data_IF_780221677369
#
_entry.id   IF_780221677369
#
_cell.length_a   1.000
_cell.length_b   1.000
_cell.length_c   1.000
_cell.angle_alpha   90.00
_cell.angle_beta   90.00
_cell.angle_gamma   90.00
#
_symmetry.space_group_name_H-M   'P 1'
#
loop_
_entity.id
_entity.type
_entity.pdbx_description
1 polymer ?
#
# COMPACT_ATOMS: atom_id res chain seq x y z
N UNK A 1 11.22 31.24 -1.66
CA UNK A 1 11.28 29.98 -0.42
C UNK A 1 9.94 29.66 0.05
N UNK A 2 10.26 28.79 0.76
CA UNK A 2 9.26 28.20 1.88
C UNK A 2 9.54 29.06 3.23
N UNK A 3 8.06 29.15 3.43
CA UNK A 3 8.16 30.54 4.81
C UNK A 3 7.59 29.40 6.12
N UNK A 4 7.90 30.06 7.20
CA UNK A 4 7.93 28.94 8.68
C UNK A 4 6.09 29.54 9.00
N UNK A 5 5.05 29.38 9.49
CA UNK A 5 3.70 29.13 9.95
C UNK A 5 3.77 28.92 11.38
N UNK A 6 4.31 28.30 11.43
CA UNK A 6 4.44 28.13 13.41
C UNK A 6 4.72 26.90 13.82
N UNK A 7 4.86 26.70 15.28
CA UNK A 7 5.62 25.29 15.87
C UNK A 7 4.82 24.24 15.98
N UNK A 8 5.05 23.12 15.80
CA UNK A 8 4.52 21.65 16.35
C UNK A 8 5.86 20.76 16.62
N UNK A 9 4.85 20.10 17.19
CA UNK A 9 5.70 18.96 18.57
C UNK A 9 5.47 17.40 17.75
N UNK A 10 4.72 17.56 16.61
CA UNK A 10 4.44 16.33 15.70
C UNK A 10 5.54 16.77 14.39
N UNK A 11 5.62 15.51 13.49
CA UNK A 11 7.18 15.06 12.81
C UNK A 11 6.53 14.84 11.55
N UNK A 12 6.56 15.15 10.36
CA UNK A 12 5.62 14.48 9.13
C UNK A 12 5.58 15.49 7.77
N UNK A 13 5.33 15.30 7.07
CA UNK A 13 4.90 15.75 5.60
C UNK A 13 3.38 15.68 5.77
N UNK A 14 2.68 16.93 4.92
CA UNK A 14 1.31 16.64 4.24
C UNK A 14 1.65 17.34 3.07
N UNK A 15 1.26 16.34 1.97
CA UNK A 15 1.04 16.92 0.61
C UNK A 15 -0.43 16.71 0.13
N UNK A 16 -0.89 18.05 -0.39
CA UNK A 16 -2.02 18.20 -1.33
C UNK A 16 -2.38 18.80 -2.38
N UNK A 17 -2.94 18.31 -3.05
CA UNK A 17 -3.07 18.50 -4.66
C UNK A 17 -4.06 18.31 -5.60
N UNK A 18 -3.94 19.51 -6.64
CA UNK A 18 -5.69 19.37 -7.53
C UNK A 18 -4.98 18.60 -8.67
N UNK A 19 -5.33 17.62 -9.23
CA UNK A 19 -4.45 17.67 -10.81
C UNK A 19 -5.15 18.40 -11.73
N UNK A 20 -3.85 18.60 -12.74
CA UNK A 20 -4.69 19.45 -14.10
C UNK A 20 -5.76 18.95 -14.96
N UNK A 21 -6.52 20.00 -14.98
CA UNK A 21 -7.67 19.16 -15.84
C UNK A 21 -7.15 19.41 -17.69
N UNK A 22 -5.80 20.23 -18.01
CA UNK A 22 -5.25 20.41 -19.15
C UNK A 22 -4.25 19.00 -19.48
N UNK A 23 -3.93 18.38 -18.62
CA UNK A 23 -3.22 17.33 -18.10
C UNK A 23 -3.93 16.01 -18.73
N UNK A 24 -4.68 16.24 -17.75
CA UNK A 24 -5.45 14.77 -17.51
C UNK A 24 -6.60 14.83 -18.06
N UNK A 25 -7.22 13.58 -18.68
CA UNK A 25 -8.43 13.62 -19.57
C UNK A 25 -9.86 13.28 -17.82
N UNK A 26 -9.25 13.04 -17.15
CA UNK A 26 -10.30 12.88 -15.76
C UNK A 26 -9.41 13.37 -14.35
N UNK A 27 -9.95 14.15 -14.08
CA UNK A 27 -9.01 14.79 -12.77
C UNK A 27 -10.05 14.23 -11.15
N UNK A 28 -11.17 12.64 -12.00
CA UNK A 28 -11.60 12.32 -10.37
C UNK A 28 -10.12 10.79 -10.36
N UNK A 29 -10.23 10.99 -9.14
CA UNK A 29 -9.30 9.87 -8.05
C UNK A 29 -9.98 8.63 -7.88
N UNK A 30 -9.68 7.25 -8.73
CA UNK A 30 -10.26 6.14 -8.78
C UNK A 30 -9.96 5.49 -7.44
N UNK A 31 -11.14 5.24 -5.86
CA UNK A 31 -10.60 5.26 -4.54
C UNK A 31 -10.48 3.28 -4.68
N UNK A 32 -11.00 2.65 -5.76
CA UNK A 32 -10.46 1.28 -5.76
C UNK A 32 -9.09 0.76 -6.09
N UNK A 33 -8.58 1.68 -7.19
CA UNK A 33 -7.03 1.84 -7.71
C UNK A 33 -6.16 2.47 -6.56
N UNK A 34 -6.32 3.51 -5.93
CA UNK A 34 -5.66 3.69 -5.00
C UNK A 34 -5.94 2.81 -3.21
N UNK A 35 -7.19 1.85 -3.11
CA UNK A 35 -6.98 1.00 -2.24
C UNK A 35 -6.36 0.00 -2.48
N UNK A 36 -6.20 -0.77 -3.78
CA UNK A 36 -5.05 -1.58 -3.94
C UNK A 36 -3.59 -1.45 -3.97
N UNK A 37 -3.85 -0.37 -4.50
CA UNK A 37 -1.89 0.18 -4.38
C UNK A 37 -1.71 0.39 -2.79
N UNK A 38 -2.53 0.83 -2.30
CA UNK A 38 -2.14 1.32 -0.63
C UNK A 38 -2.18 0.11 0.14
N UNK A 39 -3.69 -1.14 -0.08
CA UNK A 39 -2.98 -2.31 0.16
C UNK A 39 -2.20 -3.23 0.03
N UNK A 40 -1.27 -3.44 -1.24
CA UNK A 40 -0.11 -3.58 -1.51
C UNK A 40 1.44 -3.09 -0.63
N UNK A 41 1.17 -1.51 -0.22
CA UNK A 41 1.94 -1.35 0.47
C UNK A 41 2.19 -1.21 2.10
N UNK A 42 0.97 -1.43 2.85
CA UNK A 42 0.53 -2.01 4.27
C UNK A 42 1.32 -3.51 4.17
N UNK A 43 0.64 -4.14 3.15
CA UNK A 43 2.08 -5.75 2.99
C UNK A 43 3.06 -5.59 3.23
N UNK A 44 3.66 -5.01 1.84
CA UNK A 44 5.24 -4.89 1.62
C UNK A 44 5.78 -4.06 3.22
N UNK A 45 5.40 -3.19 4.17
CA UNK A 45 5.62 -2.57 4.95
C UNK A 45 5.19 -2.87 5.86
N UNK A 46 5.37 -4.35 6.66
CA UNK A 46 4.90 -4.43 8.10
C UNK A 46 5.08 -3.69 9.36
N UNK A 47 3.48 -3.41 9.44
CA UNK A 47 3.17 -2.75 11.19
C UNK A 47 3.36 -1.13 10.60
N UNK A 48 3.39 -0.59 9.13
CA UNK A 48 2.76 0.81 8.93
C UNK A 48 1.36 0.68 8.81
N UNK A 49 0.75 1.59 9.20
CA UNK A 49 -0.69 2.19 9.19
C UNK A 49 -0.65 2.89 8.25
N UNK A 50 -1.88 2.66 7.07
CA UNK A 50 -2.50 3.53 5.79
C UNK A 50 -3.65 3.93 6.19
N UNK A 51 -4.30 4.75 6.37
CA UNK A 51 -5.85 4.95 6.61
C UNK A 51 -6.24 5.86 5.35
N UNK A 52 -7.26 5.27 4.27
CA UNK A 52 -7.36 5.83 3.22
C UNK A 52 -9.11 5.62 3.52
N UNK A 53 -9.19 7.76 3.15
CA UNK A 53 -10.43 8.72 3.38
C UNK A 53 -11.27 8.67 2.07
N UNK A 54 -12.15 8.60 1.64
CA UNK A 54 -12.56 9.48 0.19
C UNK A 54 -13.98 9.95 1.16
N UNK A 55 -13.69 11.24 1.27
CA UNK A 55 -14.39 12.49 1.77
C UNK A 55 -15.90 12.42 0.99
N UNK A 56 -16.07 12.48 -0.14
CA UNK A 56 -17.53 11.92 -1.32
C UNK A 56 -18.17 11.05 -0.53
N UNK A 57 -18.00 10.07 -0.47
CA UNK A 57 -19.03 9.00 0.33
C UNK A 57 -18.44 8.68 1.52
N UNK A 58 -18.04 9.10 2.01
CA UNK A 58 -18.08 9.02 3.82
C UNK A 58 -17.13 7.75 3.58
N UNK A 59 -16.71 6.45 2.69
CA UNK A 59 -16.25 5.46 3.03
C UNK A 59 -14.28 5.72 3.74
N UNK A 60 -14.20 5.00 4.81
CA UNK A 60 -13.16 5.31 5.65
C UNK A 60 -12.48 3.81 6.01
N UNK A 61 -11.13 3.67 5.49
CA UNK A 61 -10.50 2.06 5.59
C UNK A 61 -9.26 2.51 6.15
N UNK A 62 -8.65 1.77 7.33
CA UNK A 62 -7.75 1.60 8.05
C UNK A 62 -7.22 0.15 7.98
N UNK A 63 -5.87 0.30 6.96
CA UNK A 63 -5.04 -0.78 6.70
C UNK A 63 -3.54 -0.69 7.57
N UNK A 64 -3.79 -2.02 7.92
CA UNK A 64 -2.26 -1.97 8.48
C UNK A 64 -2.27 -4.08 8.99
N UNK A 65 -0.98 -4.53 8.10
CA UNK A 65 -0.78 -5.69 7.64
C UNK A 65 0.57 -6.57 7.79
N UNK A 66 0.93 -7.50 9.14
CA UNK A 66 2.29 -7.84 9.59
C UNK A 66 2.53 -8.77 9.02
N UNK A 67 1.83 -9.85 8.02
CA UNK A 67 2.01 -10.89 7.32
C UNK A 67 3.29 -10.84 6.27
N UNK A 68 3.41 -9.74 6.00
CA UNK A 68 4.41 -9.60 4.65
C UNK A 68 4.18 -9.82 3.07
N UNK A 69 5.22 -10.27 2.36
CA UNK A 69 4.55 -10.23 1.30
C UNK A 69 4.14 -11.74 1.32
N UNK A 70 4.21 -13.13 1.84
CA UNK A 70 3.15 -13.79 1.91
C UNK A 70 1.52 -13.56 2.60
N UNK A 71 1.51 -12.63 3.28
CA UNK A 71 -0.07 -12.26 3.52
C UNK A 71 -0.32 -11.25 1.97
N UNK A 72 0.60 -11.01 1.42
CA UNK A 72 -0.25 -10.13 0.14
C UNK A 72 -0.41 -11.77 -1.29
N UNK A 73 0.48 -12.86 -1.08
CA UNK A 73 -0.08 -13.68 -2.05
C UNK A 73 -1.35 -14.29 -2.03
N UNK A 74 -1.93 -14.75 -0.32
CA UNK A 74 -2.42 -15.43 0.24
C UNK A 74 -3.89 -13.95 0.11
N UNK A 75 -3.73 -13.42 -0.19
CA UNK A 75 -4.72 -12.07 -0.06
C UNK A 75 -5.39 -11.92 -2.04
N UNK A 76 -4.14 -12.03 -2.37
CA UNK A 76 -4.46 -11.92 -4.17
C UNK A 76 -4.69 -13.81 -4.94
N UNK A 77 -4.31 -14.76 -4.18
CA UNK A 77 -4.65 -16.17 -4.60
C UNK A 77 -6.07 -16.55 -3.82
N UNK A 78 -6.70 -15.77 -2.88
CA UNK A 78 -7.70 -16.55 -2.20
C UNK A 78 -8.72 -16.82 -3.13
N UNK A 79 -9.21 -16.55 -4.17
CA UNK A 79 -10.17 -17.14 -5.07
C UNK A 79 -9.74 -17.46 -6.02
N UNK A 80 -8.04 -18.74 -6.08
CA UNK A 80 -7.69 -19.22 -6.38
C UNK A 80 -7.42 -21.05 -6.51
N UNK A 81 -8.12 -21.59 -6.83
CA UNK A 81 -7.10 -22.96 -6.45
C UNK A 81 -5.85 -22.81 -6.39
N UNK A 82 -5.85 -24.16 -5.34
CA UNK A 82 -4.04 -24.21 -5.85
C UNK A 82 -3.40 -25.64 -5.55
N UNK A 83 -2.72 -25.42 -6.09
CA UNK A 83 -1.66 -27.13 -6.28
C UNK A 83 -0.97 -27.30 -5.18
N UNK A 84 -0.71 -26.80 -4.43
CA UNK A 84 -0.10 -27.44 -2.68
C UNK A 84 -0.65 -25.91 -1.57
N UNK A 85 -0.83 -26.84 -0.47
CA UNK A 85 -1.28 -25.76 0.43
C UNK A 85 -0.08 -24.95 1.16
N UNK A 86 1.06 -25.31 1.17
CA UNK A 86 1.96 -23.80 1.55
C UNK A 86 2.67 -22.91 1.06
N UNK A 87 2.41 -21.98 0.55
CA UNK A 87 3.30 -21.15 -0.74
C UNK A 87 5.08 -21.30 -0.24
N UNK A 88 5.53 -21.34 -1.08
CA UNK A 88 7.16 -21.66 -1.17
C UNK A 88 7.72 -19.96 -1.16
N UNK A 89 8.24 -19.52 0.44
CA UNK A 89 8.94 -18.40 1.11
C UNK A 89 10.49 -17.91 0.96
N UNK A 90 11.08 -16.79 0.78
CA UNK A 90 12.57 -16.59 0.71
C UNK A 90 12.68 -15.31 1.27
N UNK A 91 13.37 -15.39 2.30
CA UNK A 91 14.00 -13.85 2.83
C UNK A 91 15.71 -14.23 2.79
N UNK A 92 15.77 -13.39 2.02
CA UNK A 92 17.78 -13.24 1.97
C UNK A 92 18.37 -11.84 1.89
N UNK A 93 19.46 -12.18 2.96
CA UNK A 93 20.24 -10.94 2.91
C UNK A 93 21.42 -10.88 2.30
N UNK A 94 22.47 -9.78 1.23
CA UNK A 94 23.55 -10.29 1.13
C UNK A 94 24.18 -9.05 0.30
N UNK A 95 25.32 -8.37 0.14
CA UNK A 95 25.49 -7.45 -0.83
C UNK A 95 24.99 -6.42 -1.04
N UNK A 96 24.20 -5.84 0.46
CA UNK A 96 23.83 -4.89 0.51
C UNK A 96 22.74 -5.22 -0.23
N UNK A 97 21.91 -5.97 -0.65
CA UNK A 97 20.49 -6.34 -1.04
C UNK A 97 19.72 -6.94 -0.23
N UNK A 98 18.65 -6.86 0.23
CA UNK A 98 17.34 -8.05 0.88
C UNK A 98 16.44 -8.15 -0.03
N UNK A 99 16.18 -9.56 -0.12
CA UNK A 99 15.13 -10.21 -1.26
C UNK A 99 14.30 -10.75 0.16
N UNK A 100 12.75 -10.49 -0.13
CA UNK A 100 12.00 -11.05 0.31
C UNK A 100 10.81 -11.43 -0.28
N UNK A 101 10.50 -12.77 -0.73
CA UNK A 101 9.56 -13.73 -2.15
C UNK A 101 8.27 -14.31 -1.46
N UNK A 102 7.80 -14.73 -2.38
CA UNK A 102 6.99 -15.75 -1.56
C UNK A 102 6.18 -16.01 -3.32
N UNK A 103 6.24 -17.26 -3.16
CA UNK A 103 5.57 -17.91 -4.65
C UNK A 103 4.46 -19.26 -4.25
N UNK A 104 3.32 -18.94 -5.14
CA UNK A 104 2.21 -20.41 -4.61
C UNK A 104 1.97 -20.98 -6.54
N UNK A 105 2.02 -21.98 -6.75
CA UNK A 105 1.40 -22.28 -7.79
C UNK A 105 -0.40 -22.50 -7.45
N UNK A 106 -0.99 -22.37 -8.89
CA UNK A 106 -2.63 -22.30 -8.73
C UNK A 106 -3.03 -22.42 -9.82
#
# INVERSE_FOLDING_TARGET
>A
PLKRVGDSGRRGTRVWFRPDPEIFSSCVLDADALHARLLDIAYLHPGLRVDLVDHRTGRNESLCERTGVRGLLAYRARDTEKVHAEPATITWAGDGCVIDAAVQWT
#
